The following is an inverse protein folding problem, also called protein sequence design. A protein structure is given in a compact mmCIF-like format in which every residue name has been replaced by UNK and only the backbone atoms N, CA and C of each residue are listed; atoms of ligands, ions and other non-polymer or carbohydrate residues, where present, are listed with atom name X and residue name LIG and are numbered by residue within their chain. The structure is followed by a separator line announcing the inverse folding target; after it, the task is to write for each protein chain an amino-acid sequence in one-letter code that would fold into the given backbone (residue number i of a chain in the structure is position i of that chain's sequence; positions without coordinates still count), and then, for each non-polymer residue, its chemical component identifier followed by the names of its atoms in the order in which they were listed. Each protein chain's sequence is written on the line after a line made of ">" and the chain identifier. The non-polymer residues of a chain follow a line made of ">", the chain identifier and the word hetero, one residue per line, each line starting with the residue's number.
data_IF_083370466139
#
_entry.id   IF_083370466139
#
_cell.length_a   1.000
_cell.length_b   1.000
_cell.length_c   1.000
_cell.angle_alpha   90.00
_cell.angle_beta   90.00
_cell.angle_gamma   90.00
#
_symmetry.space_group_name_H-M   'P 1'
#
loop_
_entity.id
_entity.type
_entity.pdbx_description
1 polymer ?
#
# COMPACT_ATOMS: atom_id res chain seq x y z
N UNK A 1 -16.04 7.11 3.47
CA UNK A 1 -15.95 5.70 3.21
C UNK A 1 -17.09 5.05 1.98
N UNK A 2 -16.80 4.74 1.27
CA UNK A 2 -17.84 4.10 0.10
C UNK A 2 -17.09 2.58 0.35
N UNK A 3 -18.57 1.98 0.20
CA UNK A 3 -18.75 0.25 -0.02
C UNK A 3 -19.23 -0.01 -1.20
N UNK A 4 -19.27 -1.23 -2.46
CA UNK A 4 -20.19 -1.65 -3.14
C UNK A 4 -19.93 -1.11 -4.16
N UNK A 5 -20.21 -0.51 -5.37
CA UNK A 5 -20.51 0.03 -6.25
C UNK A 5 -19.55 1.49 -6.39
N UNK A 6 -18.56 1.30 -6.68
CA UNK A 6 -17.59 2.54 -6.46
C UNK A 6 -17.71 3.55 -7.45
N UNK A 7 -17.53 5.32 -7.66
CA UNK A 7 -17.92 5.98 -8.57
C UNK A 7 -17.26 5.96 -9.13
N UNK A 8 -17.23 6.10 -10.64
CA UNK A 8 -16.63 6.27 -11.89
C UNK A 8 -14.89 6.23 -11.91
N UNK A 9 -14.46 7.33 -11.35
CA UNK A 9 -12.90 8.16 -11.44
C UNK A 9 -12.45 7.07 -10.26
N UNK A 10 -13.39 6.19 -9.41
CA UNK A 10 -12.43 5.30 -8.43
C UNK A 10 -12.25 4.07 -9.24
N UNK A 11 -13.26 3.50 -10.25
CA UNK A 11 -12.95 2.63 -11.26
C UNK A 11 -11.87 2.65 -12.53
N UNK A 12 -12.09 3.70 -12.67
CA UNK A 12 -10.79 4.45 -13.40
C UNK A 12 -9.12 4.40 -12.30
N UNK A 13 -9.31 4.75 -11.47
CA UNK A 13 -8.27 4.44 -10.59
C UNK A 13 -7.96 3.02 -10.37
N UNK A 14 -8.68 2.63 -10.03
CA UNK A 14 -8.37 1.02 -9.96
C UNK A 14 -8.17 0.12 -11.35
N UNK A 15 -8.77 0.67 -12.52
CA UNK A 15 -7.83 0.47 -13.60
C UNK A 15 -6.64 0.50 -14.12
N UNK A 16 -6.30 1.77 -13.69
CA UNK A 16 -4.65 2.67 -13.42
C UNK A 16 -3.81 1.77 -12.76
N UNK A 17 -3.94 1.31 -11.73
CA UNK A 17 -3.52 0.72 -10.50
C UNK A 17 -3.24 -0.78 -11.47
N UNK A 18 -3.75 -1.49 -11.68
CA UNK A 18 -4.15 -2.52 -12.55
C UNK A 18 -2.93 -2.25 -13.61
N UNK A 19 -3.24 -1.79 -14.44
CA UNK A 19 -2.22 -1.47 -15.27
C UNK A 19 -0.75 -0.94 -15.36
N UNK A 20 -0.79 0.00 -14.40
CA UNK A 20 0.61 0.35 -14.09
C UNK A 20 1.54 -1.09 -13.16
N UNK A 21 0.78 -1.82 -12.42
CA UNK A 21 1.86 -2.93 -11.94
C UNK A 21 1.92 -4.16 -12.74
N UNK A 22 0.96 -4.04 -14.28
CA UNK A 22 1.22 -5.60 -15.09
C UNK A 22 2.10 -4.80 -15.73
N UNK A 23 2.70 -3.53 -16.71
CA UNK A 23 3.23 -2.37 -17.32
C UNK A 23 4.65 -2.97 -16.23
N UNK A 24 5.23 -1.94 -14.91
CA UNK A 24 6.08 -2.29 -14.33
C UNK A 24 6.78 -4.22 -13.93
N UNK A 25 5.87 -4.92 -14.82
CA UNK A 25 6.45 -6.82 -14.39
C UNK A 25 6.96 -6.96 -15.94
N UNK A 26 6.73 -5.63 -16.91
CA UNK A 26 7.06 -5.68 -18.34
C UNK A 26 8.81 -5.42 -18.15
N UNK A 27 9.66 -6.08 -18.59
CA UNK A 27 11.16 -5.68 -18.64
C UNK A 27 11.05 -6.09 -20.49
N UNK A 28 11.44 -4.95 -21.36
CA UNK A 28 11.54 -4.74 -22.39
C UNK A 28 13.17 -5.21 -22.68
N UNK A 29 13.98 -5.74 -21.74
CA UNK A 29 15.13 -6.18 -22.34
C UNK A 29 15.76 -7.44 -22.19
N UNK A 30 14.68 -8.25 -21.75
CA UNK A 30 14.34 -9.39 -20.84
C UNK A 30 14.49 -10.68 -22.09
N UNK A 31 14.65 -9.89 -23.54
CA UNK A 31 14.91 -11.16 -24.57
C UNK A 31 16.13 -11.48 -25.07
N UNK A 32 17.00 -12.69 -24.07
CA UNK A 32 17.38 -13.59 -23.49
C UNK A 32 17.19 -14.67 -24.78
N UNK A 33 17.25 -14.75 -26.06
CA UNK A 33 16.95 -15.86 -26.80
C UNK A 33 18.30 -17.30 -26.47
N UNK A 34 17.88 -17.84 -26.20
CA UNK A 34 18.22 -19.57 -25.79
C UNK A 34 18.80 -19.16 -23.88
N UNK A 35 18.23 -20.24 -23.16
CA UNK A 35 17.99 -21.52 -22.24
C UNK A 35 17.21 -21.57 -21.31
N UNK A 36 16.53 -22.93 -20.82
CA UNK A 36 15.34 -22.79 -20.54
C UNK A 36 16.02 -22.68 -18.69
N UNK A 37 15.22 -21.76 -18.10
CA UNK A 37 15.64 -21.95 -16.58
C UNK A 37 14.41 -20.87 -16.62
N UNK A 38 13.11 -21.12 -16.57
CA UNK A 38 11.77 -20.17 -16.11
C UNK A 38 12.68 -19.75 -14.69
N UNK A 39 13.25 -18.72 -14.67
CA UNK A 39 13.29 -17.32 -13.72
C UNK A 39 11.88 -17.28 -13.17
N UNK A 40 11.28 -17.45 -12.27
CA UNK A 40 9.93 -16.93 -12.05
C UNK A 40 9.67 -15.38 -11.47
N UNK A 41 9.89 -14.61 -12.72
CA UNK A 41 9.92 -13.16 -12.66
C UNK A 41 8.73 -12.55 -11.32
N UNK A 42 9.01 -12.46 -10.14
CA UNK A 42 8.64 -12.08 -8.96
C UNK A 42 7.72 -10.90 -9.52
N UNK A 43 6.47 -11.33 -10.17
CA UNK A 43 5.21 -10.52 -10.62
C UNK A 43 5.23 -9.58 -8.80
N UNK A 44 5.74 -8.01 -9.03
CA UNK A 44 5.39 -6.88 -8.00
C UNK A 44 3.91 -7.23 -7.10
N UNK A 45 3.02 -7.67 -7.72
CA UNK A 45 2.01 -8.14 -6.64
C UNK A 45 1.07 -9.42 -7.85
N UNK A 46 0.81 -10.39 -6.74
CA UNK A 46 0.43 -12.00 -7.21
C UNK A 46 -0.68 -11.79 -8.22
N UNK A 47 -0.51 -12.39 -9.60
CA UNK A 47 -1.34 -12.44 -10.68
C UNK A 47 -2.83 -12.89 -10.46
N UNK A 48 -2.67 -14.07 -9.33
CA UNK A 48 -4.23 -13.85 -8.79
C UNK A 48 -5.24 -12.73 -8.75
N UNK A 49 -4.26 -11.66 -7.59
CA UNK A 49 -4.87 -10.65 -6.92
C UNK A 49 -5.62 -9.75 -8.09
N UNK A 50 -4.37 -9.86 -9.51
CA UNK A 50 -4.56 -9.07 -10.45
C UNK A 50 -5.99 -9.22 -11.02
N UNK A 51 -6.17 -10.67 -11.63
CA UNK A 51 -7.17 -11.25 -12.43
C UNK A 51 -8.75 -10.96 -11.62
N UNK A 52 -8.47 -11.27 -10.12
CA UNK A 52 -10.05 -10.91 -9.68
C UNK A 52 -11.12 -9.70 -10.05
N UNK A 53 -12.04 -9.97 -9.82
CA UNK A 53 -13.09 -8.53 -10.46
C UNK A 53 -14.44 -8.95 -9.72
N UNK A 54 -14.68 -7.55 -9.10
CA UNK A 54 -13.50 -6.32 -9.37
C UNK A 54 -12.33 -6.49 -8.87
N UNK A 55 -11.35 -5.81 -9.39
CA UNK A 55 -9.90 -5.62 -8.34
C UNK A 55 -10.24 -5.07 -7.08
N UNK A 56 -11.32 -3.81 -7.16
CA UNK A 56 -11.12 -2.96 -5.85
C UNK A 56 -13.08 -2.77 -5.86
N UNK A 57 -13.55 -2.89 -4.91
CA UNK A 57 -14.89 -2.23 -4.73
C UNK A 57 -15.37 -1.85 -3.35
N UNK A 58 -14.26 -1.19 -2.64
CA UNK A 58 -14.27 -0.48 -0.88
C UNK A 58 -13.15 -0.02 -1.44
N UNK A 59 -13.30 1.69 -1.22
CA UNK A 59 -12.60 3.09 -1.17
C UNK A 59 -12.93 3.51 0.28
N UNK A 60 -11.33 4.24 0.52
CA UNK A 60 -11.34 5.29 2.23
C UNK A 60 -10.56 6.70 1.48
N UNK A 61 -11.00 7.57 1.78
CA UNK A 61 -10.39 8.51 1.63
C UNK A 61 -9.92 9.30 2.89
N UNK A 62 -8.87 9.17 3.18
CA UNK A 62 -7.92 10.35 4.68
C UNK A 62 -7.78 10.98 4.43
N UNK A 63 -8.14 12.02 5.38
CA UNK A 63 -7.00 13.66 5.01
C UNK A 63 -6.53 13.74 6.62
N UNK A 64 -5.25 14.13 6.82
CA UNK A 64 -4.36 14.50 8.17
C UNK A 64 -4.11 15.55 7.66
N UNK A 65 -4.12 16.28 8.68
CA UNK A 65 -3.40 17.79 9.05
C UNK A 65 -2.19 17.09 9.67
N UNK A 66 -1.21 18.39 9.96
CA UNK A 66 0.25 17.78 10.75
C UNK A 66 -0.25 17.69 12.38
N UNK A 67 0.13 16.71 12.85
CA UNK A 67 0.17 16.29 14.15
C UNK A 67 -0.77 15.42 13.73
N UNK A 68 -1.75 14.71 12.70
CA UNK A 68 -2.47 14.18 12.99
C UNK A 68 -1.73 12.62 11.72
N UNK A 69 -2.64 11.48 12.63
CA UNK A 69 -2.08 10.04 11.35
C UNK A 69 -3.06 9.28 12.32
N UNK A 70 -2.57 7.71 11.65
CA UNK A 70 -3.31 6.85 12.67
C UNK A 70 -2.59 5.52 13.36
N UNK A 71 -2.88 5.34 14.58
CA UNK A 71 -2.61 4.13 15.18
C UNK A 71 -2.21 2.96 14.85
N UNK A 72 -1.21 2.37 15.08
CA UNK A 72 -0.95 0.89 14.62
C UNK A 72 -1.92 -0.40 14.99
N UNK A 73 -2.29 -0.59 13.53
CA UNK A 73 -3.18 -1.79 13.06
C UNK A 73 -2.90 -2.02 11.80
N UNK A 74 -3.88 -3.24 12.15
CA UNK A 74 -3.96 -4.33 10.82
C UNK A 74 -5.20 -3.86 10.09
N UNK A 75 -5.93 -3.96 8.70
CA UNK A 75 -6.77 -3.72 8.13
C UNK A 75 -7.66 -5.35 8.62
N UNK A 76 -9.32 -4.52 8.69
CA UNK A 76 -10.12 -5.29 9.13
C UNK A 76 -10.20 -6.89 7.94
N UNK A 77 -10.26 -7.68 8.76
CA UNK A 77 -10.82 -9.24 8.09
C UNK A 77 -11.66 -9.41 7.23
N UNK A 78 -12.41 -8.40 6.90
CA UNK A 78 -13.57 -8.10 6.19
C UNK A 78 -13.03 -7.79 4.80
N UNK A 79 -11.43 -7.10 4.69
CA UNK A 79 -10.98 -6.84 2.81
C UNK A 79 -10.16 -8.28 2.88
N UNK A 80 -10.53 -8.73 1.72
CA UNK A 80 -9.61 -9.73 1.22
C UNK A 80 -8.06 -9.00 0.88
N UNK A 81 -7.60 -9.90 0.64
CA UNK A 81 -5.72 -9.27 0.46
C UNK A 81 -5.52 -8.63 -1.00
N UNK A 82 -4.43 -7.89 -0.82
CA UNK A 82 -4.39 -6.94 -1.78
C UNK A 82 -5.07 -5.59 -1.82
N UNK A 83 -4.19 -4.79 -0.85
CA UNK A 83 -4.85 -3.56 -0.71
C UNK A 83 -3.68 -2.18 -1.40
N UNK A 84 -4.69 -1.30 -2.10
CA UNK A 84 -3.54 -0.19 -2.51
C UNK A 84 -4.05 0.90 -2.33
N UNK A 85 -3.03 1.17 -1.82
CA UNK A 85 -3.18 3.05 -1.03
C UNK A 85 -2.16 3.84 -2.49
N UNK A 86 -2.70 5.40 -2.46
CA UNK A 86 -2.06 6.01 -3.06
C UNK A 86 -2.49 7.43 -2.35
N UNK A 87 -0.70 7.91 -2.08
CA UNK A 87 -0.47 9.22 -1.57
C UNK A 87 -0.77 10.47 -2.17
N UNK A 88 -1.22 11.73 -2.37
CA UNK A 88 -1.88 12.58 -1.91
C UNK A 88 -1.09 14.18 -1.19
N UNK A 89 -0.95 15.07 -1.70
CA UNK A 89 -0.70 16.30 -1.64
C UNK A 89 0.50 16.16 -0.82
N UNK A 90 1.01 15.57 0.41
CA UNK A 90 2.23 15.48 1.15
C UNK A 90 3.03 14.39 1.42
N UNK A 91 4.29 14.23 1.78
CA UNK A 91 5.11 12.97 1.80
C UNK A 91 4.83 13.06 3.51
N UNK A 92 4.80 11.35 3.50
CA UNK A 92 4.83 10.81 4.72
C UNK A 92 5.92 9.70 5.14
N UNK A 93 6.05 9.39 6.43
CA UNK A 93 6.95 8.24 6.27
C UNK A 93 5.57 7.02 7.36
N UNK A 94 5.39 5.89 6.53
CA UNK A 94 4.53 4.59 7.42
C UNK A 94 5.36 4.03 7.80
N UNK A 95 5.00 3.67 9.13
CA UNK A 95 5.74 2.45 9.61
C UNK A 95 4.77 1.11 9.90
N UNK A 96 5.75 -0.09 9.95
CA UNK A 96 5.49 -1.78 9.54
C UNK A 96 6.09 -2.13 10.96
N UNK A 97 5.35 -2.64 11.22
CA UNK A 97 5.40 -3.33 12.92
C UNK A 97 4.96 -5.03 12.70
N UNK A 98 5.41 -6.00 13.57
CA UNK A 98 5.14 -7.26 13.31
C UNK A 98 4.08 -7.21 14.54
N UNK A 99 2.77 -7.85 13.87
CA UNK A 99 2.14 -8.38 15.11
C UNK A 99 3.11 -9.54 15.86
N UNK A 100 3.39 -9.21 17.21
CA UNK A 100 4.00 -10.15 18.34
C UNK A 100 3.16 -10.65 18.74
N UNK A 101 2.85 -11.77 19.28
CA UNK A 101 2.14 -12.67 19.81
C UNK A 101 3.05 -12.78 21.06
N UNK A 102 4.51 -12.68 21.47
CA UNK A 102 5.49 -12.96 22.49
C UNK A 102 6.24 -11.79 22.93
N UNK A 103 5.76 -11.14 23.91
CA UNK A 103 6.11 -9.96 24.61
C UNK A 103 7.77 -9.45 24.64
N UNK A 104 8.59 -10.42 24.26
CA UNK A 104 10.29 -10.29 24.53
C UNK A 104 10.86 -9.71 23.26
N UNK A 105 10.31 -9.78 22.31
CA UNK A 105 10.87 -9.60 21.02
C UNK A 105 10.58 -8.05 21.08
N UNK A 106 11.94 -6.87 20.98
CA UNK A 106 11.66 -5.80 20.46
C UNK A 106 11.03 -5.43 18.81
N UNK A 107 9.73 -4.78 18.64
CA UNK A 107 9.43 -4.47 17.34
C UNK A 107 10.07 -3.79 16.52
N UNK A 108 11.01 -4.40 15.44
CA UNK A 108 11.57 -4.09 14.33
C UNK A 108 10.48 -3.03 13.63
N UNK A 109 10.70 -1.83 13.10
CA UNK A 109 10.26 -0.92 12.90
C UNK A 109 10.13 -0.48 11.55
N UNK A 110 9.63 -0.79 10.12
CA UNK A 110 10.60 -0.98 9.04
C UNK A 110 9.91 0.81 8.44
N UNK A 111 10.50 1.75 8.68
CA UNK A 111 9.79 2.41 7.71
C UNK A 111 9.45 2.76 6.50
N UNK A 112 8.59 3.37 5.67
CA UNK A 112 8.29 3.70 4.45
C UNK A 112 8.21 5.14 3.68
N UNK A 113 8.75 5.58 3.17
CA UNK A 113 8.55 6.48 2.53
C UNK A 113 7.47 6.56 1.58
N UNK A 114 6.34 7.83 1.91
CA UNK A 114 5.09 7.71 0.60
C UNK A 114 5.02 9.31 0.59
N UNK A 115 5.89 9.16 -0.98
CA UNK A 115 5.65 10.93 -1.42
C UNK A 115 4.16 10.85 -2.49
N UNK A 116 3.83 12.11 -2.55
CA UNK A 116 2.87 12.83 -3.54
C UNK A 116 2.78 12.08 -4.49
N UNK A 117 1.73 11.67 -4.79
CA UNK A 117 2.03 10.43 -6.08
C UNK A 117 2.27 9.01 -6.22
N UNK A 118 2.69 8.64 -4.87
CA UNK A 118 3.51 6.99 -4.62
C UNK A 118 2.24 6.33 -4.38
N UNK A 119 1.91 5.08 -5.47
CA UNK A 119 1.55 3.65 -4.94
C UNK A 119 1.86 2.54 -3.69
N UNK A 120 1.27 2.54 -3.19
CA UNK A 120 1.92 1.40 -1.82
C UNK A 120 0.86 0.34 -1.87
N UNK A 121 1.42 -1.04 -2.38
CA UNK A 121 0.74 -2.24 -2.60
C UNK A 121 0.91 -2.93 -1.48
N UNK A 122 0.06 -3.53 -0.67
CA UNK A 122 -0.13 -4.02 0.62
C UNK A 122 -0.82 -5.60 0.37
N UNK A 123 0.32 -6.51 0.41
CA UNK A 123 -0.67 -8.25 0.31
C UNK A 123 0.55 -9.19 1.36
N UNK A 124 -0.48 -10.19 1.27
CA UNK A 124 0.29 -11.21 1.71
C UNK A 124 0.74 -11.23 3.16
N UNK A 125 1.95 -11.72 3.99
CA UNK A 125 2.40 -11.16 4.92
C UNK A 125 2.20 -9.80 5.55
N UNK A 126 2.20 -8.45 5.09
CA UNK A 126 2.13 -7.45 4.85
C UNK A 126 0.83 -6.66 5.70
N UNK A 127 0.14 -7.62 4.77
CA UNK A 127 -1.46 -7.60 4.95
C UNK A 127 -2.15 -8.19 6.32
N UNK A 128 -1.87 -8.82 6.27
CA UNK A 128 -2.05 -10.23 7.74
C UNK A 128 -1.34 -10.31 8.74
N UNK A 129 0.10 -9.83 8.74
CA UNK A 129 0.67 -10.08 10.05
C UNK A 129 1.61 -9.04 10.28
N UNK A 130 1.30 -7.68 9.40
CA UNK A 130 1.99 -6.35 10.27
C UNK A 130 1.02 -5.46 10.27
N UNK A 131 1.36 -4.54 11.82
CA UNK A 131 0.31 -3.56 11.53
C UNK A 131 1.15 -2.20 11.32
N UNK A 132 0.42 -1.21 10.20
CA UNK A 132 1.36 -0.20 9.56
C UNK A 132 0.26 1.12 10.58
N UNK A 133 0.99 2.16 10.67
CA UNK A 133 0.74 3.65 11.26
C UNK A 133 1.83 4.50 10.51
N UNK A 134 1.04 6.17 10.82
CA UNK A 134 1.17 7.06 10.35
C UNK A 134 1.50 7.92 11.69
N UNK A 135 2.78 8.39 12.39
CA UNK A 135 3.09 8.86 13.54
C UNK A 135 2.15 10.55 13.99
N UNK A 136 1.32 10.11 15.33
CA UNK A 136 0.55 11.49 15.73
C UNK A 136 0.69 12.20 16.09
N UNK A 137 2.80 12.49 16.48
CA UNK A 137 3.22 13.64 17.04
C UNK A 137 3.17 14.91 15.95
N UNK A 138 3.30 16.16 16.62
CA UNK A 138 3.00 17.22 15.70
C UNK A 138 5.29 17.69 15.63
N UNK A 139 5.32 17.88 14.26
CA UNK A 139 7.15 18.71 14.34
C UNK A 139 6.69 17.72 13.04
N UNK A 140 8.42 17.68 13.02
CA UNK A 140 8.99 16.76 11.69
C UNK A 140 8.63 15.02 11.84
N UNK A 141 8.73 14.80 10.50
CA UNK A 141 9.26 13.24 10.54
C UNK A 141 10.48 12.93 10.27
N UNK A 142 11.04 11.78 10.04
CA UNK A 142 12.48 11.88 9.96
C UNK A 142 12.70 10.37 8.74
N UNK A 143 13.26 10.93 7.80
CA UNK A 143 13.63 10.12 6.44
C UNK A 143 14.88 10.08 6.22
N UNK A 144 15.86 8.59 5.97
CA UNK A 144 16.76 9.17 5.98
C UNK A 144 17.77 9.83 6.55
N UNK A 145 17.60 10.41 7.46
CA UNK A 145 18.20 11.02 8.18
C UNK A 145 17.41 12.50 7.83
N UNK A 146 16.83 12.61 6.88
CA UNK A 146 16.53 14.14 7.02
C UNK A 146 15.03 14.51 7.04
N UNK A 147 14.52 15.39 7.97
CA UNK A 147 13.80 15.96 8.40
C UNK A 147 12.68 16.65 7.21
N UNK A 148 11.50 15.92 7.07
CA UNK A 148 10.40 16.14 6.41
C UNK A 148 9.24 16.75 7.13
N UNK A 149 8.88 17.88 6.83
CA UNK A 149 7.63 18.95 7.60
C UNK A 149 6.43 18.26 7.36
N UNK A 150 5.59 18.04 8.27
CA UNK A 150 4.48 17.86 8.40
C UNK A 150 3.54 18.80 8.02
N UNK A 151 2.66 18.59 6.49
CA UNK A 151 1.95 19.24 5.59
C UNK A 151 0.35 18.30 5.84
N UNK A 152 -0.44 19.37 5.16
CA UNK A 152 -1.62 18.51 4.86
C UNK A 152 -1.09 17.11 3.66
N UNK A 153 -2.01 16.28 4.08
CA UNK A 153 -1.78 14.85 3.50
C UNK A 153 -3.32 14.07 3.19
N UNK A 154 -3.19 14.10 2.33
CA UNK A 154 -4.59 13.29 1.85
C UNK A 154 -3.87 11.72 1.23
N UNK A 155 -4.97 10.65 1.35
CA UNK A 155 -4.83 9.42 0.88
C UNK A 155 -5.62 8.90 0.32
N UNK A 156 -5.68 8.13 -0.67
CA UNK A 156 -6.94 7.10 -1.13
C UNK A 156 -6.25 5.81 -0.80
N UNK A 157 -6.95 4.72 -0.16
CA UNK A 157 -7.13 2.97 -0.29
C UNK A 157 -8.17 2.27 -0.48
N UNK A 158 -7.62 1.63 -1.52
CA UNK A 158 -8.94 0.85 -2.49
C UNK A 158 -8.31 -0.92 -1.84
N UNK A 159 -9.65 -0.94 -1.43
CA UNK A 159 -9.95 -2.59 -1.10
C UNK A 159 -10.66 -3.12 -1.83
N UNK A 160 -10.81 -4.97 -1.54
CA UNK A 160 -11.92 -6.06 -2.12
C UNK A 160 -12.66 -6.09 -1.02
N UNK A 161 -13.62 -6.46 -0.63
CA UNK A 161 -14.63 -6.65 0.87
C UNK A 161 -14.59 -8.41 0.48
N UNK A 162 -14.04 -8.83 1.55
CA UNK A 162 -14.66 -10.75 1.39
C UNK A 162 -16.57 -10.98 1.10
N UNK A 163 -16.28 -12.22 -0.03
CA UNK A 163 -17.31 -12.46 0.25
C UNK A 163 -18.13 -13.24 1.26
#
# INVERSE_FOLDING_TARGET
>A
MRFGDLPSWANELSTSVRELVQYSDYDPDSVDTDTCEMDEQECIFPSELLRREPLFNQLIVNSYQPGEGICAHVDLMRFEDGIALVSLESSCVMHFSRVVTNEKQAEAKIPVYLSPGSLLLIFGEARYQWKHEINRKPGFQKWDGLDIDQQRRSSITLRKLCN
#
